data_IF_683903189184
#
_entry.id   IF_683903189184
#
_cell.length_a   1.000
_cell.length_b   1.000
_cell.length_c   1.000
_cell.angle_alpha   90.00
_cell.angle_beta   90.00
_cell.angle_gamma   90.00
#
_symmetry.space_group_name_H-M   'P 1'
#
loop_
_entity.id
_entity.type
_entity.pdbx_description
1 polymer ?
#
# COMPACT_ATOMS: atom_id res chain seq x y z
N UNK A 1 7.09 -40.05 29.53
CA UNK A 1 6.61 -39.78 28.03
C UNK A 1 6.73 -38.72 27.50
N UNK A 2 5.94 -37.66 27.81
CA UNK A 2 5.22 -36.86 27.10
C UNK A 2 5.47 -36.01 26.75
N UNK A 3 7.34 -35.34 27.77
CA UNK A 3 8.16 -34.19 27.31
C UNK A 3 9.02 -33.98 26.00
N UNK A 4 8.57 -35.24 25.39
CA UNK A 4 9.30 -35.60 24.14
C UNK A 4 8.72 -34.85 22.92
N UNK A 5 6.79 -35.51 23.27
CA UNK A 5 6.49 -34.78 21.64
C UNK A 5 5.97 -33.16 22.22
N UNK A 6 5.72 -32.98 23.39
CA UNK A 6 5.74 -31.45 23.78
C UNK A 6 6.75 -30.66 23.05
N UNK A 7 8.00 -30.79 23.35
CA UNK A 7 9.59 -30.42 22.67
C UNK A 7 9.39 -30.25 20.88
N UNK A 8 8.71 -31.50 20.63
CA UNK A 8 8.74 -31.52 19.03
C UNK A 8 7.61 -30.39 18.38
N UNK A 9 6.71 -30.47 19.44
CA UNK A 9 5.47 -29.56 18.95
C UNK A 9 5.55 -27.82 18.74
N UNK A 10 6.45 -27.85 20.37
CA UNK A 10 6.98 -26.08 20.37
C UNK A 10 8.03 -26.07 19.05
N UNK A 11 9.13 -26.47 19.30
CA UNK A 11 9.90 -26.71 17.83
C UNK A 11 9.11 -27.04 16.37
N UNK A 12 8.29 -26.83 16.22
CA UNK A 12 7.47 -27.26 15.04
C UNK A 12 6.56 -25.27 14.82
N UNK A 13 6.11 -25.61 16.33
CA UNK A 13 5.56 -23.82 16.18
C UNK A 13 6.47 -22.73 16.26
N UNK A 14 7.50 -22.87 16.78
CA UNK A 14 8.77 -22.12 16.13
C UNK A 14 8.94 -21.59 15.35
N UNK A 15 9.57 -22.66 14.37
CA UNK A 15 9.68 -23.14 13.31
C UNK A 15 8.90 -22.38 12.28
N UNK A 16 7.43 -22.76 12.34
CA UNK A 16 6.30 -22.41 11.65
C UNK A 16 6.59 -20.50 11.67
N UNK A 17 6.52 -20.44 12.95
CA UNK A 17 6.25 -18.97 13.37
C UNK A 17 7.27 -18.14 12.98
N UNK A 18 8.88 -18.50 12.66
CA UNK A 18 9.92 -17.79 11.99
C UNK A 18 9.48 -17.87 10.88
N UNK A 19 8.97 -19.15 9.72
CA UNK A 19 8.90 -19.03 8.45
C UNK A 19 7.66 -17.88 8.06
N UNK A 20 6.72 -18.20 8.77
CA UNK A 20 5.24 -17.08 9.29
C UNK A 20 5.77 -15.82 8.67
N UNK A 21 6.44 -14.98 10.38
CA UNK A 21 7.33 -13.42 10.34
C UNK A 21 8.08 -13.49 8.64
N UNK A 22 9.32 -14.11 8.04
CA UNK A 22 9.77 -14.15 6.67
C UNK A 22 8.86 -14.23 5.87
N UNK A 23 7.73 -14.92 5.74
CA UNK A 23 6.73 -14.53 4.33
C UNK A 23 5.79 -13.95 4.44
N UNK A 24 6.11 -12.88 5.68
CA UNK A 24 4.92 -11.59 6.34
C UNK A 24 5.83 -10.72 5.98
N UNK A 25 7.02 -10.58 5.91
CA UNK A 25 7.70 -9.43 5.68
C UNK A 25 8.04 -9.43 4.39
N UNK A 26 7.75 -10.93 3.76
CA UNK A 26 8.26 -10.45 2.72
C UNK A 26 7.37 -9.79 2.05
N UNK A 27 5.90 -10.40 2.38
CA UNK A 27 4.84 -9.95 1.59
C UNK A 27 4.70 -8.15 1.75
N UNK A 28 5.06 -7.98 2.85
CA UNK A 28 5.08 -6.38 3.53
C UNK A 28 5.84 -5.79 2.77
N UNK A 29 6.82 -6.00 2.24
CA UNK A 29 8.18 -5.14 1.23
C UNK A 29 7.59 -5.20 0.28
N UNK A 30 6.71 -6.41 -0.49
CA UNK A 30 6.66 -6.36 -1.92
C UNK A 30 5.75 -5.60 -1.95
N UNK A 31 4.27 -5.37 -1.10
CA UNK A 31 3.09 -4.74 -1.29
C UNK A 31 2.74 -3.60 -0.51
N UNK A 32 3.78 -3.42 0.14
CA UNK A 32 3.29 -2.12 1.35
C UNK A 32 4.66 -1.20 1.16
N UNK A 33 5.22 -1.25 0.01
CA UNK A 33 6.66 0.17 -0.01
C UNK A 33 6.13 0.92 0.08
N UNK A 34 5.80 2.22 0.34
CA UNK A 34 4.90 3.63 0.43
C UNK A 34 5.86 4.20 -0.48
N UNK A 35 7.19 4.25 -0.27
CA UNK A 35 7.95 4.90 -1.37
C UNK A 35 7.30 4.74 -2.81
N UNK A 36 7.38 3.45 -3.30
CA UNK A 36 6.84 3.02 -4.82
C UNK A 36 5.28 3.85 -4.87
N UNK A 37 4.49 3.82 -4.01
CA UNK A 37 3.18 4.12 -4.08
C UNK A 37 3.20 5.60 -4.25
N UNK A 38 4.12 6.53 -3.87
CA UNK A 38 4.51 7.62 -3.66
C UNK A 38 5.22 7.88 -5.31
N UNK A 39 6.37 7.37 -5.75
CA UNK A 39 6.01 7.35 -7.00
C UNK A 39 5.15 7.06 -8.32
N UNK A 40 4.55 6.07 -8.01
CA UNK A 40 3.53 5.64 -9.22
C UNK A 40 2.22 6.92 -9.26
N UNK A 41 2.09 7.17 -7.91
CA UNK A 41 1.18 8.76 -7.91
C UNK A 41 1.77 10.05 -8.93
N UNK A 42 3.23 9.82 -8.21
CA UNK A 42 3.81 11.38 -9.04
C UNK A 42 3.95 10.72 -10.29
N UNK A 43 4.14 9.86 -10.97
CA UNK A 43 4.83 10.16 -11.96
C UNK A 43 3.28 10.05 -12.46
N UNK A 44 2.52 9.53 -12.52
CA UNK A 44 0.75 9.50 -12.82
C UNK A 44 0.17 10.95 -13.21
N UNK A 45 0.39 11.92 -12.45
CA UNK A 45 0.09 13.00 -12.18
C UNK A 45 1.13 13.80 -13.31
N UNK A 46 1.65 13.32 -13.98
CA UNK A 46 2.83 13.96 -15.09
C UNK A 46 3.76 15.34 -14.15
N UNK A 47 4.25 14.50 -13.05
CA UNK A 47 4.70 15.52 -12.02
C UNK A 47 4.48 17.07 -12.26
N UNK A 48 2.59 17.69 -12.10
CA UNK A 48 2.25 18.02 -12.12
C UNK A 48 2.99 19.03 -10.84
N UNK A 49 3.53 20.83 -11.51
CA UNK A 49 4.43 21.30 -10.05
C UNK A 49 3.53 22.15 -9.78
N UNK A 50 1.82 22.19 -9.95
CA UNK A 50 1.12 22.48 -8.78
C UNK A 50 0.72 21.67 -7.56
N UNK A 51 1.25 20.56 -7.37
CA UNK A 51 1.36 19.09 -6.47
C UNK A 51 1.77 20.02 -5.07
N UNK A 52 1.53 20.07 -3.70
CA UNK A 52 1.92 21.09 -2.92
C UNK A 52 2.79 20.21 -1.84
N UNK A 53 2.66 18.58 -1.99
CA UNK A 53 3.70 17.75 -0.99
C UNK A 53 3.11 16.17 -1.80
N UNK A 54 3.46 16.15 -2.62
CA UNK A 54 3.83 14.61 -3.20
C UNK A 54 4.01 13.29 -2.25
N UNK A 55 5.15 13.70 -1.33
CA UNK A 55 5.75 12.95 -0.68
C UNK A 55 5.00 12.58 0.58
N UNK A 56 3.61 13.42 0.79
CA UNK A 56 3.39 12.90 2.26
C UNK A 56 1.44 13.21 1.85
N UNK A 57 1.23 12.46 1.06
CA UNK A 57 -0.33 12.58 0.54
C UNK A 57 -0.97 12.04 2.09
N UNK A 58 -2.80 12.27 1.54
CA UNK A 58 -3.37 11.61 2.82
C UNK A 58 -3.69 10.22 2.02
N UNK A 59 -3.26 9.38 2.40
CA UNK A 59 -3.07 7.72 2.28
C UNK A 59 -4.17 6.70 3.17
N UNK A 60 -4.59 6.20 2.43
CA UNK A 60 -6.28 5.19 2.90
C UNK A 60 -5.81 3.98 2.28
N UNK A 61 -5.90 2.91 2.77
CA UNK A 61 -6.35 1.46 2.66
C UNK A 61 -7.66 0.75 2.05
N UNK A 62 -8.33 0.94 1.28
CA UNK A 62 -9.51 0.78 0.91
C UNK A 62 -10.28 -1.12 0.61
N UNK A 63 -11.28 -1.35 0.52
CA UNK A 63 -12.20 -2.63 -0.14
C UNK A 63 -12.83 -1.79 -0.71
N UNK A 64 -12.91 -2.05 -2.40
CA UNK A 64 -13.98 -1.60 -3.31
C UNK A 64 -13.81 -3.03 -4.65
N UNK A 65 -15.20 -2.71 -4.90
CA UNK A 65 -15.30 -3.92 -6.07
C UNK A 65 -14.39 -5.41 -5.88
N UNK A 66 -14.45 -5.98 -4.58
CA UNK A 66 -13.97 -7.09 -4.27
C UNK A 66 -12.51 -7.24 -4.59
N UNK A 67 -11.69 -5.56 -4.42
CA UNK A 67 -10.29 -5.16 -4.77
C UNK A 67 -10.08 -4.36 -3.27
N UNK A 68 -8.63 -5.14 -3.05
CA UNK A 68 -7.91 -4.10 -2.10
C UNK A 68 -7.02 -2.97 -3.12
N UNK A 69 -7.80 -1.95 -2.50
CA UNK A 69 -6.88 -0.51 -3.34
C UNK A 69 -6.28 0.20 -2.02
N UNK A 70 -5.23 1.05 -2.34
CA UNK A 70 -4.44 2.15 -1.91
C UNK A 70 -5.31 3.40 -2.52
N UNK A 71 -5.89 3.95 -1.76
CA UNK A 71 -6.37 5.06 -1.88
C UNK A 71 -5.87 6.79 -1.45
N UNK A 72 -5.12 7.15 -2.82
CA UNK A 72 -3.97 8.58 -2.32
C UNK A 72 -4.61 9.48 -3.09
N UNK A 73 -4.77 10.80 -1.95
CA UNK A 73 -4.78 11.74 -2.10
C UNK A 73 -3.43 13.11 -2.54
N UNK A 74 -3.47 13.74 -3.71
CA UNK A 74 -2.58 14.38 -3.68
C UNK A 74 -3.07 16.35 -3.76
N UNK A 75 -2.51 16.74 -2.76
CA UNK A 75 -3.19 18.26 -2.49
C UNK A 75 -2.32 18.95 -3.62
N UNK A 76 -3.45 19.92 -4.57
CA UNK A 76 -2.73 21.22 -5.20
C UNK A 76 -2.52 21.75 -4.76
N UNK A 77 -2.34 23.36 -5.00
CA UNK A 77 -2.30 24.93 -5.07
C UNK A 77 -3.81 25.14 -5.89
N UNK A 78 -4.47 24.45 -6.95
CA UNK A 78 -5.52 24.77 -7.36
C UNK A 78 -6.88 24.09 -6.62
N UNK A 79 -6.51 23.59 -5.93
CA UNK A 79 -7.68 22.44 -5.56
C UNK A 79 -9.34 23.10 -4.88
N UNK A 80 -9.16 24.30 -4.79
CA UNK A 80 -10.44 24.96 -4.78
C UNK A 80 -10.80 25.18 -6.24
N UNK A 81 -10.17 24.92 -6.84
CA UNK A 81 -11.01 25.14 -8.64
C UNK A 81 -10.71 24.31 -9.31
N UNK A 82 -9.72 22.85 -8.97
CA UNK A 82 -10.14 21.68 -10.05
C UNK A 82 -10.03 20.40 -8.91
N UNK A 83 -10.24 20.92 -7.87
CA UNK A 83 -9.67 19.57 -6.48
C UNK A 83 -8.38 18.56 -6.95
N UNK A 84 -8.39 18.27 -5.72
CA UNK A 84 -7.07 17.11 -5.43
C UNK A 84 -7.27 16.28 -6.74
N UNK A 85 -5.85 15.30 -6.88
CA UNK A 85 -5.54 14.39 -7.61
C UNK A 85 -6.24 13.57 -6.62
N UNK A 86 -6.97 12.23 -6.50
CA UNK A 86 -7.68 11.15 -5.71
C UNK A 86 -7.46 9.98 -6.58
N UNK A 87 -6.21 9.22 -6.20
CA UNK A 87 -5.39 8.02 -7.13
C UNK A 87 -5.97 6.73 -6.40
N UNK A 88 -6.56 5.52 -7.19
CA UNK A 88 -6.86 4.62 -6.93
C UNK A 88 -5.35 3.54 -7.54
N UNK A 89 -4.67 3.16 -6.04
CA UNK A 89 -3.76 2.10 -6.64
C UNK A 89 -3.80 0.32 -6.52
N UNK A 90 -3.70 -0.29 -7.51
CA UNK A 90 -3.91 -1.74 -6.79
C UNK A 90 -1.94 -2.57 -6.33
N UNK A 91 -2.58 -2.54 -5.50
CA UNK A 91 -1.05 -2.93 -4.81
C UNK A 91 -0.44 -3.81 -5.13
N UNK A 92 -1.13 -4.87 -6.24
CA UNK A 92 -0.35 -6.35 -6.62
C UNK A 92 -0.06 -5.96 -7.95
N UNK A 93 -1.36 -4.65 -8.80
CA UNK A 93 -0.41 -4.76 -9.99
C UNK A 93 0.51 -3.30 -9.65
N UNK A 94 0.72 -3.06 -8.90
CA UNK A 94 1.64 -1.48 -8.93
C UNK A 94 1.50 -0.75 -9.87
N UNK A 95 -0.16 -0.10 -10.18
CA UNK A 95 -0.73 0.92 -10.76
C UNK A 95 -1.71 1.44 -10.34
N UNK A 96 -1.87 2.74 -10.91
CA UNK A 96 -3.03 3.33 -10.90
C UNK A 96 -4.09 2.68 -11.67
N UNK A 97 -5.21 2.00 -11.19
CA UNK A 97 -6.40 1.76 -11.68
C UNK A 97 -7.80 2.40 -11.99
N UNK A 98 -8.02 3.65 -11.38
CA UNK A 98 -8.66 4.10 -10.97
C UNK A 98 -8.48 5.75 -10.45
N UNK A 99 -9.40 6.83 -11.12
CA UNK A 99 -9.36 8.48 -10.48
C UNK A 99 -10.76 8.54 -10.31
N UNK A 100 -10.77 9.85 -9.12
CA UNK A 100 -11.77 10.61 -9.25
C UNK A 100 -11.85 11.69 -10.01
N UNK A 101 -12.91 12.13 -10.54
CA UNK A 101 -12.86 13.16 -11.67
C UNK A 101 -12.33 14.36 -10.83
N UNK A 102 -11.75 15.23 -11.54
CA UNK A 102 -11.50 16.84 -11.02
C UNK A 102 -12.53 17.73 -11.39
N UNK A 103 -12.90 18.82 -10.94
CA UNK A 103 -13.73 19.50 -11.20
C UNK A 103 -13.71 20.38 -12.57
#
# INVERSE_FOLDING_TARGET
>A
MPHKKLRRAIICLLVFLVVFFIAYAAFFRTYIDTEKYLEIAWDYTDHDPHVLNWREPVTEVIWQDGRLLVHMVLHTDQDQERGPYSLYIDPFQQKVVSEDARR
#
